data_IF_297807871545
#
_entry.id   IF_297807871545
#
_cell.length_a   1.000
_cell.length_b   1.000
_cell.length_c   1.000
_cell.angle_alpha   90.00
_cell.angle_beta   90.00
_cell.angle_gamma   90.00
#
_symmetry.space_group_name_H-M   'P 1'
#
loop_
_entity.id
_entity.type
_entity.pdbx_description
1 polymer ?
#
# COMPACT_ATOMS: atom_id res chain seq x y z
N UNK A 1 29.66 -3.14 -15.58
CA UNK A 1 29.10 -4.13 -14.32
C UNK A 1 27.75 -4.18 -14.32
N UNK A 2 26.81 -4.77 -14.96
CA UNK A 2 25.64 -4.52 -15.17
C UNK A 2 24.81 -4.72 -13.88
N UNK A 3 24.37 -3.78 -13.20
CA UNK A 3 23.15 -4.18 -11.82
C UNK A 3 22.12 -4.66 -12.65
N UNK A 4 22.40 -6.02 -11.86
CA UNK A 4 20.91 -6.72 -12.17
C UNK A 4 19.64 -5.98 -11.08
N UNK A 5 19.00 -5.44 -11.99
CA UNK A 5 17.60 -4.68 -11.51
C UNK A 5 16.89 -5.63 -10.53
N UNK A 6 17.19 -5.69 -9.12
CA UNK A 6 15.99 -6.58 -8.52
C UNK A 6 14.94 -5.57 -8.09
N UNK A 7 13.84 -6.29 -8.48
CA UNK A 7 12.52 -5.71 -7.98
C UNK A 7 12.29 -5.82 -7.35
N UNK A 8 11.23 -4.85 -6.26
CA UNK A 8 10.88 -4.72 -5.11
C UNK A 8 9.42 -6.09 -5.05
N UNK A 9 9.58 -6.78 -4.15
CA UNK A 9 8.41 -7.57 -3.84
C UNK A 9 7.32 -7.34 -2.25
N UNK A 10 6.25 -7.13 -2.61
CA UNK A 10 5.94 -6.61 -1.25
C UNK A 10 4.61 -7.79 -0.67
N UNK A 11 4.34 -8.55 -1.14
CA UNK A 11 2.88 -9.13 -0.82
C UNK A 11 3.75 -10.58 0.29
N UNK A 12 5.30 -10.64 -0.15
CA UNK A 12 5.67 -11.92 1.27
C UNK A 12 5.82 -10.88 2.43
N UNK A 13 5.68 -9.80 2.68
CA UNK A 13 5.34 -9.06 4.31
C UNK A 13 4.10 -8.88 4.43
N UNK A 14 3.14 -9.38 3.52
CA UNK A 14 1.79 -9.30 4.25
C UNK A 14 1.13 -10.82 5.13
N UNK A 15 1.08 -10.37 6.08
CA UNK A 15 0.80 -11.56 7.47
C UNK A 15 1.74 -11.67 7.99
N UNK A 16 3.02 -10.62 8.27
CA UNK A 16 3.35 -10.82 9.30
C UNK A 16 3.90 -9.77 9.87
N UNK A 17 4.10 -9.64 11.56
CA UNK A 17 3.50 -9.18 12.95
C UNK A 17 4.78 -8.00 12.72
N UNK A 18 4.71 -7.01 13.64
CA UNK A 18 5.10 -5.82 13.31
C UNK A 18 6.92 -5.77 13.86
N UNK A 19 7.13 -6.85 14.63
CA UNK A 19 8.92 -7.38 14.92
C UNK A 19 9.13 -8.72 14.26
N UNK A 20 8.50 -9.26 13.27
CA UNK A 20 9.04 -10.11 12.50
C UNK A 20 10.11 -9.74 12.17
N UNK A 21 11.23 -10.48 11.83
CA UNK A 21 12.57 -10.27 11.43
C UNK A 21 12.52 -10.18 10.08
N UNK A 22 11.90 -10.40 9.35
CA UNK A 22 11.55 -10.17 7.63
C UNK A 22 10.87 -8.94 7.31
N UNK A 23 10.12 -8.88 8.13
CA UNK A 23 9.62 -7.42 7.57
C UNK A 23 11.03 -6.02 8.15
N UNK A 24 11.65 -6.22 9.54
CA UNK A 24 12.70 -5.81 9.83
C UNK A 24 13.71 -5.49 9.26
N UNK A 25 14.04 -6.33 8.44
CA UNK A 25 15.01 -6.68 7.44
C UNK A 25 14.38 -5.83 6.18
N UNK A 26 13.64 -5.98 5.79
CA UNK A 26 13.07 -5.13 4.57
C UNK A 26 13.08 -4.04 4.68
N UNK A 27 12.71 -3.46 6.07
CA UNK A 27 12.78 -1.86 6.36
C UNK A 27 14.22 -1.10 6.48
N UNK A 28 14.90 -2.17 7.31
CA UNK A 28 16.46 -1.66 7.34
C UNK A 28 16.83 -1.55 6.23
N UNK A 29 16.54 -2.58 5.64
CA UNK A 29 17.06 -2.49 3.99
C UNK A 29 16.82 -1.36 2.69
N UNK A 30 15.52 -0.45 3.09
CA UNK A 30 14.93 0.66 2.59
C UNK A 30 15.85 2.23 2.45
N UNK A 31 16.27 2.02 4.11
CA UNK A 31 17.25 3.11 4.11
C UNK A 31 18.70 3.10 3.64
N UNK A 32 19.27 4.13 3.18
CA UNK A 32 20.39 4.24 3.18
C UNK A 32 21.77 5.54 3.52
N UNK A 33 22.51 5.22 3.95
CA UNK A 33 23.14 4.05 3.68
C UNK A 33 22.35 2.87 5.45
N UNK A 34 23.00 1.63 5.20
CA UNK A 34 22.25 0.23 6.11
C UNK A 34 21.93 0.97 7.69
N UNK A 35 20.74 1.39 8.14
CA UNK A 35 20.21 2.41 9.45
C UNK A 35 19.78 1.28 9.98
N UNK A 36 19.27 1.81 11.35
CA UNK A 36 17.89 1.14 11.56
C UNK A 36 16.90 1.99 11.27
N UNK A 37 15.71 1.27 10.95
CA UNK A 37 14.41 1.65 10.04
C UNK A 37 14.18 3.33 10.86
N UNK A 38 13.58 4.44 10.14
CA UNK A 38 13.09 5.53 10.49
C UNK A 38 12.07 5.41 11.47
N UNK A 39 11.86 5.57 12.59
CA UNK A 39 10.94 5.50 13.83
C UNK A 39 9.61 6.31 13.00
N UNK A 40 8.48 4.84 12.99
CA UNK A 40 7.23 5.29 12.09
C UNK A 40 6.49 6.13 13.52
N UNK A 41 5.57 7.03 12.74
CA UNK A 41 4.45 7.24 13.03
C UNK A 41 3.36 6.53 13.07
N UNK A 42 2.66 6.47 14.34
CA UNK A 42 1.87 5.14 15.08
C UNK A 42 0.90 6.02 15.09
N UNK A 43 -0.01 5.19 14.46
CA UNK A 43 -1.66 6.35 14.60
C UNK A 43 -2.54 4.36 14.85
N UNK A 44 -3.25 4.28 15.73
CA UNK A 44 -4.37 3.33 16.34
C UNK A 44 -5.69 3.51 16.07
N UNK A 45 -6.28 3.20 15.75
CA UNK A 45 -8.05 2.73 15.76
C UNK A 45 -8.63 1.54 16.46
N UNK A 46 -9.57 1.24 16.66
CA UNK A 46 -10.05 0.14 17.27
C UNK A 46 -9.71 -1.33 16.46
N UNK A 47 -9.25 -0.87 15.18
CA UNK A 47 -9.25 -2.03 14.58
C UNK A 47 -8.32 -2.05 13.57
N UNK A 48 -7.45 -1.39 13.47
CA UNK A 48 -6.20 -1.41 12.27
C UNK A 48 -5.18 -0.35 13.44
N UNK A 49 -3.98 -1.00 13.04
CA UNK A 49 -2.84 -0.03 13.89
C UNK A 49 -2.03 0.47 12.09
N UNK A 50 -1.89 2.07 12.01
CA UNK A 50 -0.63 2.21 10.77
C UNK A 50 0.65 2.41 11.82
N UNK A 51 1.53 2.20 10.26
CA UNK A 51 2.92 2.06 11.09
C UNK A 51 3.50 3.23 9.91
N UNK A 52 3.50 4.74 9.95
CA UNK A 52 3.94 5.51 8.69
C UNK A 52 5.21 5.81 9.25
N UNK A 53 6.10 5.45 7.91
CA UNK A 53 7.35 5.76 7.72
C UNK A 53 7.34 6.64 6.54
N UNK A 54 6.89 7.56 6.80
CA UNK A 54 7.06 8.83 5.90
C UNK A 54 7.94 9.52 5.11
N UNK A 55 9.32 9.48 5.64
CA UNK A 55 11.05 9.86 5.07
C UNK A 55 11.22 8.46 4.02
N UNK A 56 10.40 7.24 4.25
CA UNK A 56 10.25 6.16 2.84
C UNK A 56 8.94 6.33 2.16
N UNK A 57 8.34 6.96 2.05
CA UNK A 57 6.72 7.23 1.84
C UNK A 57 6.30 5.47 1.46
N UNK A 58 6.28 4.71 3.33
CA UNK A 58 5.93 3.58 3.07
C UNK A 58 4.66 3.48 4.45
N UNK A 59 3.47 3.00 4.16
CA UNK A 59 2.85 2.83 5.46
C UNK A 59 2.47 1.39 5.43
N UNK A 60 2.27 1.06 7.13
CA UNK A 60 1.89 -0.35 7.02
C UNK A 60 0.54 0.00 7.86
N UNK A 61 -0.28 -1.18 7.45
CA UNK A 61 -1.85 -1.51 8.32
C UNK A 61 -1.61 -2.75 8.84
N UNK A 62 -1.73 -3.16 10.30
CA UNK A 62 -1.49 -4.35 11.07
C UNK A 62 -3.45 -4.03 11.50
N UNK A 63 -3.53 -5.47 11.16
CA UNK A 63 -4.70 -6.11 12.12
C UNK A 63 -4.95 -7.10 13.23
N UNK A 64 -5.66 -7.17 14.36
CA UNK A 64 -5.47 -8.28 15.17
C UNK A 64 -5.77 -9.90 13.94
N UNK A 65 -5.86 -10.80 14.02
CA UNK A 65 -5.80 -11.88 13.37
C UNK A 65 -7.13 -12.61 13.54
N UNK A 66 -7.24 -12.46 14.96
CA UNK A 66 -8.26 -12.80 15.81
C UNK A 66 -9.09 -11.61 15.97
N UNK A 67 -10.60 -11.15 16.26
CA UNK A 67 -11.16 -10.07 17.11
C UNK A 67 -10.86 -10.44 18.62
N UNK A 68 -10.11 -8.98 18.82
CA UNK A 68 -9.71 -8.90 20.51
C UNK A 68 -11.12 -9.46 20.89
N UNK A 69 -10.57 -10.24 22.27
CA UNK A 69 -12.01 -10.31 23.42
C UNK A 69 -11.76 -9.37 23.97
N UNK A 70 -13.56 -9.14 23.90
CA UNK A 70 -13.70 -8.24 24.69
C UNK A 70 -13.04 -7.39 26.02
N UNK A 71 -12.55 -8.63 26.85
CA UNK A 71 -11.94 -8.21 28.23
C UNK A 71 -10.20 -7.27 27.70
N UNK A 72 -9.94 -7.77 26.62
CA UNK A 72 -8.46 -7.28 25.99
C UNK A 72 -8.77 -5.59 25.31
N UNK A 73 -9.83 -5.43 24.69
CA UNK A 73 -10.18 -4.07 24.07
C UNK A 73 -10.67 -3.47 24.66
N UNK A 74 -10.75 -4.00 25.97
CA UNK A 74 -11.41 -2.51 26.74
C UNK A 74 -10.45 -1.99 28.24
N UNK A 75 -9.12 -2.64 27.95
CA UNK A 75 -7.83 -2.07 28.86
C UNK A 75 -6.81 -1.62 27.36
N UNK A 76 -6.26 -2.45 26.55
CA UNK A 76 -5.06 -1.95 26.14
C UNK A 76 -5.48 -1.55 24.33
N UNK A 77 -5.21 -0.27 24.08
CA UNK A 77 -4.81 0.67 22.76
C UNK A 77 -4.04 -0.55 21.63
N UNK A 78 -4.42 -0.22 20.45
CA UNK A 78 -3.48 -1.48 19.58
C UNK A 78 -2.01 -0.98 19.52
N UNK A 79 -1.88 0.17 19.94
CA UNK A 79 -0.55 0.90 20.09
C UNK A 79 -0.20 0.06 20.91
N UNK A 80 -0.41 -0.41 22.30
CA UNK A 80 0.16 -1.03 23.15
C UNK A 80 0.82 -2.35 22.83
N UNK A 81 0.06 -3.05 21.89
CA UNK A 81 0.58 -4.11 21.10
C UNK A 81 1.64 -4.09 20.39
N UNK A 82 2.18 -3.09 20.18
CA UNK A 82 3.37 -2.61 19.30
C UNK A 82 4.64 -2.93 20.53
N UNK A 83 4.06 -3.20 21.48
CA UNK A 83 5.26 -3.77 22.71
C UNK A 83 5.77 -5.18 22.30
N UNK A 84 6.66 -5.56 22.09
CA UNK A 84 7.49 -7.05 22.17
C UNK A 84 7.03 -7.58 23.70
N UNK A 85 6.59 -7.19 24.72
CA UNK A 85 6.79 -8.19 25.93
C UNK A 85 5.22 -8.31 25.86
N UNK A 86 4.43 -7.21 25.16
CA UNK A 86 3.08 -7.48 25.70
C UNK A 86 2.36 -9.10 25.17
N UNK A 87 1.60 -9.92 25.83
CA UNK A 87 0.59 -11.04 25.50
C UNK A 87 0.71 -11.25 23.84
N UNK A 88 -0.13 -10.60 23.28
CA UNK A 88 -0.93 -10.03 22.22
C UNK A 88 -0.20 -9.68 21.11
N UNK A 89 0.93 -8.84 21.26
CA UNK A 89 1.83 -8.55 20.36
C UNK A 89 1.99 -9.58 19.05
N UNK A 90 1.85 -10.48 19.31
CA UNK A 90 1.75 -12.06 17.88
C UNK A 90 0.64 -11.59 17.32
N UNK A 91 -0.56 -11.33 18.16
CA UNK A 91 -1.53 -11.70 17.05
C UNK A 91 -1.77 -10.43 16.19
N UNK A 92 -1.05 -9.58 15.85
CA UNK A 92 -0.56 -8.52 14.87
C UNK A 92 -0.62 -8.81 13.65
N UNK A 93 -0.87 -8.93 12.50
CA UNK A 93 -0.66 -9.11 11.18
C UNK A 93 -0.71 -8.20 10.44
N UNK A 94 0.26 -7.43 9.13
CA UNK A 94 0.50 -6.49 7.87
C UNK A 94 -0.99 -6.99 7.20
N UNK A 95 -1.97 -6.29 6.90
CA UNK A 95 -2.85 -6.43 6.25
C UNK A 95 -2.70 -5.67 4.87
N UNK A 96 -1.76 -4.63 5.01
CA UNK A 96 -1.93 -3.33 3.83
C UNK A 96 -0.77 -2.84 3.90
N UNK A 97 0.07 -2.67 2.99
CA UNK A 97 0.98 -1.91 2.29
C UNK A 97 0.88 -1.07 2.01
N UNK A 98 0.88 0.67 1.90
CA UNK A 98 0.81 1.30 0.93
C UNK A 98 2.07 2.02 0.62
N UNK A 99 2.67 2.27 -0.72
CA UNK A 99 3.50 3.13 -1.15
C UNK A 99 3.03 4.69 -1.99
N UNK A 100 3.90 5.51 -1.53
CA UNK A 100 3.47 6.68 -2.06
C UNK A 100 4.33 7.32 -3.24
N UNK A 101 4.13 7.79 -3.91
CA UNK A 101 5.03 7.93 -5.39
C UNK A 101 4.63 9.59 -5.67
N UNK A 102 5.65 10.21 -4.78
CA UNK A 102 6.40 11.71 -4.55
C UNK A 102 6.58 11.67 -6.17
N UNK A 103 6.77 11.71 -6.73
CA UNK A 103 6.62 11.91 -8.66
C UNK A 103 5.26 12.43 -8.99
N UNK A 104 4.10 11.77 -8.27
CA UNK A 104 2.87 11.98 -8.54
C UNK A 104 2.59 13.33 -8.18
N UNK A 105 2.39 14.46 -9.50
CA UNK A 105 2.49 15.64 -9.27
C UNK A 105 0.70 15.79 -9.84
N UNK A 106 -0.32 16.39 -9.32
CA UNK A 106 -1.89 16.53 -8.93
C UNK A 106 -1.81 17.20 -10.39
N UNK A 107 -2.90 17.00 -11.91
CA UNK A 107 -2.57 17.50 -12.40
C UNK A 107 -2.79 19.38 -12.30
N UNK A 108 -2.46 20.26 -12.98
CA UNK A 108 -2.19 21.30 -11.87
C UNK A 108 -3.06 22.38 -11.61
N UNK A 109 -4.02 22.11 -10.32
CA UNK A 109 -3.83 23.01 -10.07
C UNK A 109 -3.03 23.92 -8.79
N UNK A 110 -3.21 25.27 -9.00
CA UNK A 110 -2.23 25.99 -7.87
C UNK A 110 -3.14 25.91 -6.94
N UNK A 111 -2.16 25.35 -5.87
CA UNK A 111 -2.83 25.10 -4.44
C UNK A 111 -3.03 26.33 -3.82
N UNK A 112 -4.21 26.13 -3.29
CA UNK A 112 -4.50 27.50 -2.39
C UNK A 112 -3.67 27.98 -1.34
N UNK A 113 -3.65 29.43 -1.32
CA UNK A 113 -2.12 29.47 0.01
C UNK A 113 -2.36 29.05 1.48
N UNK A 114 -2.71 27.95 2.02
CA UNK A 114 -2.62 28.10 2.99
C UNK A 114 -1.61 26.39 3.81
N UNK A 115 -1.57 26.81 4.80
CA UNK A 115 -0.91 26.41 6.14
C UNK A 115 0.93 25.37 5.79
N UNK A 116 1.71 26.08 6.48
CA UNK A 116 2.88 25.08 6.85
C UNK A 116 2.97 24.09 7.68
N UNK A 117 2.45 22.84 6.80
CA UNK A 117 2.47 21.59 6.95
C UNK A 117 3.54 21.46 7.42
N UNK A 118 4.45 20.91 8.73
CA UNK A 118 5.01 20.57 9.30
C UNK A 118 5.84 20.08 8.03
N UNK A 119 7.76 20.19 7.82
CA UNK A 119 8.44 18.88 7.45
C UNK A 119 8.26 17.86 7.45
N UNK A 120 8.28 17.74 8.88
CA UNK A 120 7.89 16.35 8.93
C UNK A 120 6.82 15.21 8.70
N UNK A 121 5.48 16.45 8.38
CA UNK A 121 4.28 15.42 7.85
C UNK A 121 4.46 15.49 6.22
N UNK A 122 5.61 15.34 5.77
CA UNK A 122 5.57 15.55 3.91
C UNK A 122 6.11 13.92 3.95
N UNK A 123 5.18 12.85 2.84
CA UNK A 123 5.91 11.99 2.07
C UNK A 123 7.62 12.06 1.70
N UNK A 124 8.21 11.37 2.20
CA UNK A 124 9.57 11.23 1.44
C UNK A 124 9.25 10.55 0.30
N UNK A 125 10.65 10.07 -0.58
CA UNK A 125 10.73 8.99 -1.62
C UNK A 125 10.72 7.71 -1.48
N UNK A 126 9.77 6.81 -2.17
CA UNK A 126 10.26 5.01 -1.79
C UNK A 126 11.51 4.65 -2.31
N UNK A 127 12.38 4.19 -1.97
CA UNK A 127 13.74 4.25 -2.49
C UNK A 127 13.93 2.86 -3.36
N UNK A 128 12.84 2.10 -3.66
CA UNK A 128 13.43 0.81 -4.07
C UNK A 128 12.44 0.36 -5.46
N UNK A 129 12.51 1.10 -6.38
CA UNK A 129 11.69 0.86 -7.76
C UNK A 129 12.60 -0.03 -8.70
N UNK A 130 12.15 -1.04 -9.33
CA UNK A 130 10.77 -0.93 -9.65
C UNK A 130 10.07 -1.75 -8.47
N UNK A 131 8.45 -1.42 -8.38
CA UNK A 131 7.78 -2.48 -7.70
C UNK A 131 7.24 -3.82 -8.74
N UNK A 132 7.39 -4.73 -7.67
CA UNK A 132 6.59 -6.19 -8.67
C UNK A 132 5.39 -6.26 -8.02
N UNK A 133 4.27 -6.26 -8.84
CA UNK A 133 3.33 -6.56 -8.84
C UNK A 133 2.82 -8.07 -9.57
N UNK A 134 2.91 -8.78 -8.00
CA UNK A 134 2.75 -10.10 -8.63
C UNK A 134 0.78 -10.62 -8.75
N UNK A 135 0.96 -11.56 -8.96
CA UNK A 135 -0.17 -12.22 -9.07
C UNK A 135 0.03 -13.56 -8.58
N UNK A 136 -1.04 -14.17 -7.20
CA UNK A 136 -1.12 -15.04 -6.53
C UNK A 136 -1.37 -16.37 -7.09
N UNK A 137 -2.23 -15.83 -8.35
CA UNK A 137 -2.94 -17.23 -8.44
C UNK A 137 -2.34 -17.69 -10.17
N UNK A 138 -0.97 -17.52 -10.49
CA UNK A 138 -0.38 -18.24 -11.68
C UNK A 138 0.67 -18.10 -11.09
N UNK A 139 2.19 -19.49 -11.21
CA UNK A 139 3.34 -19.47 -11.43
C UNK A 139 3.71 -19.35 -12.24
N UNK A 140 3.30 -18.79 -13.58
CA UNK A 140 3.56 -18.46 -14.84
C UNK A 140 3.79 -17.22 -15.63
N UNK A 141 2.96 -16.08 -14.62
CA UNK A 141 2.72 -14.77 -15.19
C UNK A 141 4.11 -14.29 -14.66
N UNK A 142 4.81 -13.18 -15.81
CA UNK A 142 5.90 -12.42 -15.22
C UNK A 142 5.08 -11.18 -14.19
N UNK A 143 5.76 -10.69 -13.50
CA UNK A 143 5.53 -9.59 -12.41
C UNK A 143 5.66 -8.69 -12.89
N UNK A 144 4.00 -7.84 -12.90
CA UNK A 144 3.85 -6.48 -13.36
C UNK A 144 5.27 -5.20 -12.38
N UNK A 145 5.82 -4.97 -13.85
CA UNK A 145 6.41 -3.61 -12.72
C UNK A 145 6.18 -2.30 -12.80
N UNK A 146 5.66 -1.40 -11.79
CA UNK A 146 5.43 -0.91 -11.49
C UNK A 146 6.21 0.74 -10.91
N UNK A 147 6.54 1.44 -12.02
CA UNK A 147 7.68 2.30 -12.03
C UNK A 147 6.84 3.73 -11.27
N UNK A 148 7.64 4.91 -10.83
CA UNK A 148 7.20 6.00 -10.35
C UNK A 148 6.80 6.48 -11.82
N UNK A 149 7.11 6.56 -12.86
CA UNK A 149 6.67 7.16 -14.02
C UNK A 149 5.40 6.09 -14.72
N UNK A 150 5.05 5.17 -14.37
CA UNK A 150 4.10 4.43 -14.56
C UNK A 150 2.73 5.31 -14.75
N UNK A 151 1.99 4.85 -15.82
CA UNK A 151 0.72 5.60 -16.09
C UNK A 151 -0.46 4.70 -15.91
N UNK A 152 -1.82 5.81 -15.57
CA UNK A 152 -3.41 4.50 -15.53
C UNK A 152 -3.26 3.36 -16.75
N UNK A 153 -3.19 4.40 -18.10
CA UNK A 153 -3.39 3.89 -19.45
C UNK A 153 -2.06 2.53 -19.50
N UNK A 154 -0.89 2.63 -19.04
CA UNK A 154 -0.16 1.54 -18.84
C UNK A 154 -0.30 0.78 -18.19
N UNK A 155 -0.74 1.43 -17.03
CA UNK A 155 -1.43 -0.27 -16.03
C UNK A 155 -2.33 -1.12 -16.46
N UNK A 156 -2.83 -0.72 -17.11
CA UNK A 156 -4.36 -1.10 -17.42
C UNK A 156 -4.38 -1.85 -18.75
N UNK A 157 -3.15 -1.69 -19.83
CA UNK A 157 -2.71 -2.57 -20.81
C UNK A 157 -2.25 -3.67 -19.85
N UNK A 158 -1.70 -3.61 -18.82
CA UNK A 158 -0.45 -4.47 -17.91
C UNK A 158 -1.61 -5.82 -17.57
N UNK A 159 -2.25 -5.35 -16.66
CA UNK A 159 -3.13 -5.48 -15.53
C UNK A 159 -4.89 -5.79 -16.06
N UNK A 160 -5.11 -5.56 -17.15
CA UNK A 160 -6.21 -5.49 -17.65
C UNK A 160 -7.50 -4.83 -17.32
N UNK A 161 -8.94 -5.06 -16.65
CA UNK A 161 -9.65 -4.39 -16.40
C UNK A 161 -9.92 -4.35 -14.89
N UNK A 162 -9.93 -3.14 -14.17
CA UNK A 162 -9.91 -3.83 -12.86
C UNK A 162 -11.42 -3.73 -12.44
N UNK A 163 -11.53 -4.93 -11.04
CA UNK A 163 -13.09 -5.28 -10.56
C UNK A 163 -13.41 -4.45 -9.88
N UNK A 164 -12.88 -3.02 -9.22
CA UNK A 164 -13.82 -2.16 -8.57
C UNK A 164 -12.88 -1.22 -9.06
N UNK A 165 -14.24 0.03 -8.96
CA UNK A 165 -13.53 1.53 -9.60
C UNK A 165 -14.35 2.20 -8.50
N UNK A 166 -13.41 3.70 -8.31
CA UNK A 166 -14.43 4.65 -8.05
C UNK A 166 -13.49 6.07 -7.38
N UNK A 167 -14.20 7.44 -6.96
CA UNK A 167 -13.89 8.82 -6.30
C UNK A 167 -14.68 9.64 -7.97
N UNK A 168 -13.38 10.81 -7.87
CA UNK A 168 -13.44 12.04 -8.67
C UNK A 168 -14.84 13.16 -8.39
N UNK A 169 -15.41 12.43 -7.79
CA UNK A 169 -16.96 13.22 -7.34
C UNK A 169 -16.46 14.27 -6.14
N UNK A 170 -15.86 14.05 -5.16
CA UNK A 170 -15.62 14.36 -3.85
C UNK A 170 -15.39 15.89 -3.53
N UNK A 171 -16.55 16.62 -2.92
CA UNK A 171 -16.41 18.05 -2.28
C UNK A 171 -15.24 17.95 -0.95
N UNK A 172 -14.54 16.79 -1.06
CA UNK A 172 -13.76 16.85 -0.04
C UNK A 172 -12.67 16.23 -0.21
N UNK A 173 -11.39 16.43 -0.51
CA UNK A 173 -10.19 16.46 -1.14
C UNK A 173 -9.97 14.90 -0.46
N UNK A 174 -10.65 14.18 -0.04
CA UNK A 174 -10.36 12.65 0.44
C UNK A 174 -9.73 11.75 -0.18
N UNK A 175 -9.83 11.48 -1.51
CA UNK A 175 -9.40 10.39 -2.78
C UNK A 175 -9.05 11.16 -4.01
N UNK A 176 -8.26 10.37 -4.79
CA UNK A 176 -8.80 10.68 -6.25
C UNK A 176 -9.82 9.97 -7.18
N UNK A 177 -9.69 9.17 -8.20
CA UNK A 177 -9.97 8.31 -8.74
C UNK A 177 -9.23 7.00 -8.31
N UNK A 178 -9.57 6.09 -8.10
CA UNK A 178 -8.64 4.34 -7.96
C UNK A 178 -9.03 3.45 -8.51
N UNK A 179 -8.78 2.45 -8.79
CA UNK A 179 -9.02 1.19 -9.67
C UNK A 179 -8.43 0.50 -8.15
N UNK A 180 -9.06 -1.44 -8.79
CA UNK A 180 -8.87 -1.92 -7.65
C UNK A 180 -8.62 -3.24 -8.42
N UNK A 181 -7.83 -4.46 -8.55
CA UNK A 181 -7.56 -5.56 -9.16
C UNK A 181 -7.26 -6.66 -7.53
N UNK A 182 -8.63 -7.34 -7.29
CA UNK A 182 -9.15 -7.63 -5.92
C UNK A 182 -8.42 -9.16 -6.28
N UNK A 183 -8.38 -9.63 -6.79
CA UNK A 183 -7.61 -11.09 -7.12
C UNK A 183 -6.25 -10.76 -7.35
N UNK A 184 -5.51 -10.03 -7.50
CA UNK A 184 -3.78 -9.62 -7.20
C UNK A 184 -3.83 -8.93 -5.88
N UNK A 185 -4.92 -8.39 -4.94
CA UNK A 185 -4.03 -7.48 -3.56
C UNK A 185 -4.02 -6.12 -4.30
N UNK A 186 -4.42 -5.73 -5.37
CA UNK A 186 -3.69 -4.12 -5.52
C UNK A 186 -5.12 -3.27 -5.87
N UNK A 187 -4.54 -1.97 -5.23
CA UNK A 187 -5.45 -1.03 -5.44
C UNK A 187 -4.77 -0.10 -5.59
N UNK A 188 -4.98 1.05 -6.53
CA UNK A 188 -4.48 2.22 -6.88
C UNK A 188 -4.74 3.48 -7.07
N UNK A 189 -4.77 4.18 -6.66
CA UNK A 189 -4.88 5.57 -6.36
C UNK A 189 -4.21 6.48 -7.31
N UNK A 190 -5.15 7.55 -8.44
CA UNK A 190 -4.41 8.01 -9.64
C UNK A 190 -4.28 9.44 -8.62
N UNK A 191 -3.23 9.81 -9.29
CA UNK A 191 -3.09 11.79 -9.49
C UNK A 191 -4.08 12.06 -10.28
N UNK A 192 -5.22 12.53 -10.15
CA UNK A 192 -6.45 12.61 -10.75
C UNK A 192 -7.91 13.06 -10.50
N UNK A 193 -7.97 14.22 -10.43
CA UNK A 193 -8.82 14.60 -8.95
C UNK A 193 -10.00 15.48 -9.78
N UNK A 194 -10.85 15.54 -9.25
CA UNK A 194 -11.97 16.98 -9.50
C UNK A 194 -12.71 16.50 -10.99
N UNK A 195 -13.53 17.60 -12.05
CA UNK A 195 -13.90 17.22 -12.56
C UNK A 195 -13.06 16.88 -13.90
N UNK A 196 -13.76 15.46 -14.47
CA UNK A 196 -13.18 14.72 -15.84
C UNK A 196 -12.15 13.79 -15.10
N UNK A 197 -12.15 13.43 -13.90
CA UNK A 197 -10.77 13.00 -13.26
C UNK A 197 -10.76 11.37 -13.81
N UNK A 198 -11.79 11.21 -14.51
CA UNK A 198 -11.98 9.82 -15.54
C UNK A 198 -11.17 9.59 -17.14
N UNK A 199 -11.07 10.75 -17.41
CA UNK A 199 -10.94 11.18 -18.59
C UNK A 199 -9.60 11.61 -18.70
N UNK A 200 -8.72 12.25 -17.55
CA UNK A 200 -7.52 12.41 -17.43
C UNK A 200 -6.96 11.21 -16.87
N UNK A 201 -7.44 10.26 -16.19
CA UNK A 201 -7.22 9.26 -15.48
C UNK A 201 -5.93 8.54 -16.09
N UNK A 202 -6.41 8.06 -17.30
CA UNK A 202 -5.30 7.21 -17.92
C UNK A 202 -3.53 7.84 -18.20
N UNK A 203 -3.60 9.08 -18.38
CA UNK A 203 -2.15 9.89 -18.64
C UNK A 203 -1.72 10.27 -17.15
N UNK A 204 -2.56 10.03 -16.01
CA UNK A 204 -2.39 10.47 -14.77
C UNK A 204 -1.16 9.32 -14.25
N UNK A 205 -0.11 9.44 -13.68
CA UNK A 205 0.82 8.53 -12.92
C UNK A 205 0.28 8.68 -11.23
N UNK A 206 0.36 6.81 -11.12
CA UNK A 206 -0.51 6.71 -9.31
C UNK A 206 -0.01 7.64 -8.50
N UNK A 207 -0.60 7.76 -7.61
CA UNK A 207 -0.25 8.32 -6.19
C UNK A 207 0.51 7.81 -5.09
N UNK A 208 -0.73 6.35 -5.15
CA UNK A 208 -0.67 5.57 -4.08
C UNK A 208 -0.33 4.20 -5.15
N UNK A 209 0.35 3.23 -4.46
CA UNK A 209 -0.43 1.89 -4.59
C UNK A 209 -0.26 1.34 -3.15
N UNK A 210 -1.78 0.49 -3.20
CA UNK A 210 -1.92 -0.41 -1.68
C UNK A 210 -1.78 -1.51 -2.03
N UNK A 211 -0.90 -2.39 -1.44
CA UNK A 211 -0.40 -4.38 -1.61
C UNK A 211 -1.22 -5.24 -0.55
N UNK A 212 -2.18 -5.73 -0.37
CA UNK A 212 -3.26 -6.76 0.47
C UNK A 212 -3.34 -7.55 -0.28
N UNK A 213 -3.80 -8.90 0.62
CA UNK A 213 -4.26 -10.35 0.26
C UNK A 213 -5.19 -10.25 -0.73
N UNK A 214 -4.93 -11.01 -1.71
CA UNK A 214 -5.48 -11.03 -2.76
C UNK A 214 -6.98 -11.55 -2.37
N UNK A 215 -8.20 -11.16 -2.80
CA UNK A 215 -9.64 -12.11 -2.47
C UNK A 215 -9.06 -13.30 -3.72
N UNK A 216 -9.51 -14.77 -2.70
CA UNK A 216 -9.64 -15.86 -3.01
C UNK A 216 -10.87 -15.58 -4.39
N UNK A 217 -10.42 -15.30 -5.71
CA UNK A 217 -11.80 -15.28 -6.97
C UNK A 217 -12.11 -17.24 -7.00
N UNK A 218 -13.31 -16.68 -6.38
CA UNK A 218 -14.50 -17.65 -6.67
C UNK A 218 -13.70 -18.81 -7.79
N UNK A 219 -13.33 -19.66 -7.89
CA UNK A 219 -13.12 -20.91 -9.10
C UNK A 219 -14.39 -21.33 -9.51
N UNK A 220 -14.96 -20.24 -10.36
CA UNK A 220 -15.87 -20.25 -11.19
C UNK A 220 -15.15 -21.55 -11.88
N UNK A 221 -15.90 -22.49 -12.78
CA UNK A 221 -16.17 -23.65 -13.51
C UNK A 221 -15.27 -25.16 -13.33
N UNK A 222 -15.51 -25.18 -11.75
CA UNK A 222 -15.69 -26.53 -11.48
C UNK A 222 -16.41 -27.39 -12.83
N UNK A 223 -16.04 -27.66 -14.04
CA UNK A 223 -17.09 -28.34 -14.66
C UNK A 223 -18.10 -29.68 -14.14
N UNK A 224 -19.20 -29.34 -13.96
CA UNK A 224 -20.46 -30.22 -13.38
C UNK A 224 -20.34 -31.13 -14.76
N UNK A 225 -19.79 -31.51 -15.31
CA UNK A 225 -19.61 -32.69 -16.39
C UNK A 225 -19.70 -33.91 -15.82
N UNK A 226 -20.80 -34.93 -16.28
CA UNK A 226 -21.46 -35.80 -16.81
C UNK A 226 -21.91 -36.72 -14.84
#
# INVERSE_FOLDING_TARGET
MASSNTSTTLHPLLGLAPSDPALVAFLASLSSPPAPPPEPQVKAYPDVLFLNYRPLALSLSFAPRTPLPSSTAAASSLADLLDPAHPAHASLACTQIDIYNHAATPDAAPAPPKARTKPSERWGQFPRFPLALSSSSSSAADPVLLEPSTTGAALLSLLGEPARKGGGQSATPALGIWTEWTSRGVLVEWASQGLEAWEKGGEARWRCVSVFAPEEGDAEGADKGA
#
